data_IF_069955887977
#
_entry.id   IF_069955887977
#
_cell.length_a   1.000
_cell.length_b   1.000
_cell.length_c   1.000
_cell.angle_alpha   90.00
_cell.angle_beta   90.00
_cell.angle_gamma   90.00
#
_symmetry.space_group_name_H-M   'P 1'
#
loop_
_entity.id
_entity.type
_entity.pdbx_description
1 polymer ?
#
# COMPACT_ATOMS: atom_id res chain seq x y z
N UNK A 1 0.34 -11.37 -0.48
CA UNK A 1 0.48 -9.97 -0.86
C UNK A 1 1.00 -9.05 -0.36
N UNK A 2 1.80 -8.01 -0.78
CA UNK A 2 2.83 -7.06 -0.40
C UNK A 2 1.90 -5.95 -0.64
N UNK A 3 1.51 -4.83 0.49
CA UNK A 3 0.70 -3.91 0.29
C UNK A 3 2.07 -2.70 0.54
N UNK A 4 2.46 -1.62 -0.01
CA UNK A 4 3.23 -0.33 -0.54
C UNK A 4 3.04 0.23 1.44
N UNK A 5 4.00 0.46 1.83
CA UNK A 5 4.01 1.52 3.36
C UNK A 5 3.25 2.76 2.43
N UNK A 6 2.23 3.51 1.94
CA UNK A 6 2.43 4.26 1.31
C UNK A 6 1.57 5.59 2.31
N UNK A 7 1.66 5.50 3.07
CA UNK A 7 1.73 6.40 4.13
C UNK A 7 2.54 7.85 3.87
N UNK A 8 1.29 8.98 3.71
CA UNK A 8 2.03 10.33 3.10
C UNK A 8 2.69 10.26 1.85
N UNK A 9 2.07 9.29 1.37
CA UNK A 9 1.64 9.91 -0.52
C UNK A 9 2.98 9.50 -1.01
N UNK A 10 3.01 9.65 -2.08
CA UNK A 10 4.02 9.58 -3.05
C UNK A 10 5.26 10.14 -3.04
N UNK A 11 5.16 11.65 -2.56
CA UNK A 11 6.31 12.23 -1.71
C UNK A 11 6.63 11.64 -0.29
N UNK A 12 8.06 11.18 -0.89
CA UNK A 12 8.23 10.70 0.93
C UNK A 12 10.23 10.74 0.57
N UNK A 13 10.45 11.06 2.33
CA UNK A 13 11.90 10.82 2.34
C UNK A 13 12.68 9.70 1.65
N UNK A 14 14.24 10.02 1.46
CA UNK A 14 14.58 8.39 0.77
C UNK A 14 14.62 7.30 1.19
N UNK A 15 14.59 6.92 2.95
CA UNK A 15 14.08 5.81 3.73
C UNK A 15 12.61 4.91 2.66
N UNK A 16 11.91 5.68 3.69
CA UNK A 16 10.92 5.47 2.55
C UNK A 16 10.83 5.13 1.45
N UNK A 17 11.12 5.60 0.91
CA UNK A 17 10.91 5.60 -0.95
C UNK A 17 11.93 3.91 -1.10
N UNK A 18 13.12 3.97 -0.11
CA UNK A 18 13.93 2.55 -0.02
C UNK A 18 13.29 1.47 0.30
N UNK A 19 12.30 1.74 1.37
CA UNK A 19 11.60 0.93 1.85
C UNK A 19 10.46 0.31 0.68
N UNK A 20 9.84 0.83 0.04
CA UNK A 20 8.74 0.78 -0.78
C UNK A 20 9.23 0.53 -2.07
N UNK A 21 10.34 0.69 -2.44
CA UNK A 21 11.09 -0.08 -3.80
C UNK A 21 11.43 -1.48 -3.23
N UNK A 22 12.19 -1.50 -1.94
CA UNK A 22 12.14 -2.99 -1.59
C UNK A 22 10.74 -3.97 -1.33
N UNK A 23 9.95 -3.21 -0.95
CA UNK A 23 8.60 -4.42 -0.86
C UNK A 23 8.25 -4.65 -2.48
N UNK A 24 8.51 -3.54 -3.02
CA UNK A 24 7.60 -4.15 -4.90
C UNK A 24 9.15 -5.08 -5.42
N UNK A 25 10.48 -4.82 -5.16
CA UNK A 25 11.03 -5.78 -5.11
C UNK A 25 11.10 -7.27 -4.73
N UNK A 26 10.77 -7.53 -3.61
CA UNK A 26 10.71 -8.47 -2.56
C UNK A 26 9.29 -9.48 -3.85
N UNK A 27 8.25 -8.82 -4.35
CA UNK A 27 7.66 -9.37 -4.77
C UNK A 27 7.40 -9.86 -5.82
N UNK A 28 8.14 -9.01 -6.71
CA UNK A 28 9.02 -9.38 -8.17
C UNK A 28 9.59 -10.30 -8.20
N UNK A 29 9.97 -11.01 -7.28
CA UNK A 29 11.34 -12.28 -7.62
C UNK A 29 10.41 -13.84 -8.32
N UNK A 30 11.79 -13.95 -8.85
CA UNK A 30 11.14 -14.91 -9.80
C UNK A 30 10.18 -16.53 -9.10
N UNK A 31 10.89 -16.75 -8.22
CA UNK A 31 10.26 -17.67 -7.01
C UNK A 31 9.01 -17.53 -6.76
N UNK A 32 8.14 -16.48 -6.81
CA UNK A 32 6.94 -15.52 -6.22
C UNK A 32 6.07 -15.55 -7.22
N UNK A 33 6.31 -15.66 -8.70
CA UNK A 33 5.49 -15.11 -9.79
C UNK A 33 4.19 -16.30 -9.68
N UNK A 34 3.20 -15.61 -9.22
CA UNK A 34 1.78 -16.02 -9.37
C UNK A 34 1.13 -16.62 -8.23
N UNK A 35 2.30 -16.24 -7.16
CA UNK A 35 1.77 -16.39 -5.27
C UNK A 35 1.75 -15.14 -4.56
N UNK A 36 2.57 -14.13 -5.24
CA UNK A 36 2.50 -12.98 -4.65
C UNK A 36 2.11 -11.85 -5.76
N UNK A 37 1.48 -10.69 -5.04
CA UNK A 37 1.22 -9.54 -5.72
C UNK A 37 1.40 -8.34 -4.91
N UNK A 38 2.14 -7.41 -5.82
CA UNK A 38 2.36 -6.17 -5.09
C UNK A 38 0.93 -5.20 -5.15
N UNK A 39 0.73 -4.14 -4.07
CA UNK A 39 -0.16 -3.60 -3.96
C UNK A 39 0.51 -1.96 -3.83
N UNK A 40 0.47 -1.05 -4.88
CA UNK A 40 0.67 0.50 -4.74
C UNK A 40 -0.12 1.22 -3.55
N UNK A 41 0.15 1.79 -2.49
CA UNK A 41 -1.27 2.23 -1.64
C UNK A 41 -1.16 3.66 -1.84
N UNK A 42 0.09 4.34 -1.94
CA UNK A 42 0.36 5.93 -2.02
C UNK A 42 -0.59 6.85 -2.04
N UNK A 43 -1.55 6.67 -3.74
CA UNK A 43 -2.37 6.76 -4.05
C UNK A 43 -3.86 7.37 -3.30
N UNK A 44 -3.49 6.28 -1.42
CA UNK A 44 -4.74 6.18 -1.28
C UNK A 44 -4.55 7.30 0.58
N UNK A 45 -3.47 7.88 0.22
CA UNK A 45 -2.98 8.72 1.24
C UNK A 45 -4.03 10.16 1.17
N UNK A 46 -4.56 9.96 2.06
CA UNK A 46 -5.14 11.62 2.60
C UNK A 46 -4.52 12.56 3.25
N UNK A 47 -4.82 14.05 2.67
CA UNK A 47 -4.27 15.34 3.08
C UNK A 47 -4.38 15.16 4.94
N UNK A 48 -3.63 15.78 5.67
CA UNK A 48 -3.86 15.97 6.76
C UNK A 48 -5.04 16.44 7.31
N UNK A 49 -5.51 17.58 6.58
CA UNK A 49 -6.31 18.35 6.89
C UNK A 49 -8.09 17.88 6.57
N UNK A 50 -7.93 16.70 5.74
CA UNK A 50 -9.14 16.20 5.36
C UNK A 50 -9.15 15.11 6.51
N UNK A 51 -8.40 14.64 7.53
CA UNK A 51 -8.46 13.71 8.57
C UNK A 51 -8.59 13.76 10.09
N UNK A 52 -9.14 12.84 10.35
CA UNK A 52 -9.28 13.15 11.94
C UNK A 52 -8.15 13.24 12.86
N UNK A 53 -7.15 12.86 12.80
CA UNK A 53 -6.06 12.63 13.48
C UNK A 53 -4.27 12.85 12.70
N UNK A 54 -4.12 13.86 12.88
CA UNK A 54 -3.19 14.83 12.10
C UNK A 54 -1.65 14.87 12.42
N UNK A 55 -1.77 14.53 13.71
CA UNK A 55 -0.79 13.87 14.01
C UNK A 55 0.29 12.76 14.16
N UNK A 56 -1.16 11.57 13.90
CA UNK A 56 -0.50 10.22 12.83
C UNK A 56 -0.66 9.90 11.63
N UNK A 57 0.10 10.47 11.15
CA UNK A 57 1.03 10.57 9.79
C UNK A 57 1.15 9.02 9.30
N UNK A 58 1.64 8.13 10.38
CA UNK A 58 1.91 6.52 9.96
C UNK A 58 0.85 6.13 10.66
N UNK A 59 -0.31 6.41 10.48
CA UNK A 59 -1.36 5.91 10.86
C UNK A 59 -2.16 6.27 10.05
N UNK A 60 -1.77 7.34 8.79
CA UNK A 60 -2.76 7.26 7.59
C UNK A 60 -3.50 8.43 8.27
N UNK A 61 -3.39 9.51 8.93
CA UNK A 61 -3.75 10.42 10.08
C UNK A 61 -5.61 10.03 10.35
N UNK A 62 -5.37 8.98 10.40
CA UNK A 62 -6.86 7.99 11.10
C UNK A 62 -7.96 7.95 10.21
N UNK A 63 -7.53 8.41 8.58
CA UNK A 63 -8.56 8.18 7.81
C UNK A 63 -9.20 7.41 7.45
N UNK A 64 -10.36 6.89 7.80
CA UNK A 64 -11.21 5.61 7.06
C UNK A 64 -10.83 5.17 6.02
N UNK A 65 -11.26 6.35 4.96
CA UNK A 65 -11.32 6.15 3.25
C UNK A 65 -10.19 5.61 2.91
N UNK A 66 -8.90 5.89 3.23
CA UNK A 66 -7.38 5.41 3.05
C UNK A 66 -7.46 3.90 3.84
N UNK A 67 -8.01 3.83 4.55
CA UNK A 67 -8.29 2.17 5.25
C UNK A 67 -9.00 1.62 4.31
N UNK A 68 -10.25 1.84 3.99
CA UNK A 68 -10.85 1.24 3.31
C UNK A 68 -10.58 0.69 1.76
N UNK A 69 -9.80 2.04 1.07
CA UNK A 69 -9.24 1.86 -0.39
C UNK A 69 -8.18 0.78 -0.31
N UNK A 70 -7.19 1.34 0.74
CA UNK A 70 -6.31 0.22 0.77
C UNK A 70 -6.91 -1.51 0.87
N UNK A 71 -7.68 -2.08 1.97
CA UNK A 71 -8.36 -2.95 2.03
C UNK A 71 -9.20 -3.50 0.84
N UNK A 72 -9.96 -2.36 0.03
CA UNK A 72 -10.47 -2.81 -1.46
C UNK A 72 -9.23 -3.35 -2.52
N UNK A 73 -8.38 -2.53 -2.77
CA UNK A 73 -7.31 -3.20 -3.82
C UNK A 73 -6.84 -4.37 -3.48
N UNK A 74 -6.36 -4.42 -2.13
CA UNK A 74 -5.88 -6.23 -1.52
C UNK A 74 -6.88 -7.04 -1.85
N UNK A 75 -7.93 -6.90 -1.57
CA UNK A 75 -9.41 -7.61 -2.06
C UNK A 75 -8.83 -7.83 -3.04
N UNK A 76 -9.60 -7.03 -4.24
CA UNK A 76 -9.78 -7.33 -5.59
C UNK A 76 -7.86 -8.32 -5.96
N UNK A 77 -6.56 -8.06 -5.59
CA UNK A 77 -5.29 -8.32 -5.98
C UNK A 77 -5.54 -9.81 -5.59
N UNK A 78 -6.15 -9.82 -4.11
CA UNK A 78 -6.22 -11.47 -3.77
C UNK A 78 -7.10 -12.68 -4.53
N UNK A 79 -8.27 -11.62 -4.95
CA UNK A 79 -8.88 -12.57 -5.83
C UNK A 79 -8.56 -12.89 -7.34
N UNK A 80 -7.71 -11.89 -7.62
CA UNK A 80 -7.03 -12.72 -8.92
C UNK A 80 -5.70 -13.25 -8.55
N UNK A 81 -5.53 -13.48 -7.51
CA UNK A 81 -4.18 -14.91 -7.02
C UNK A 81 -4.94 -15.95 -6.83
N UNK A 82 -6.50 -16.25 -6.32
CA UNK A 82 -7.02 -17.38 -5.95
C UNK A 82 -7.77 -17.79 -7.16
N UNK A 83 -8.34 -16.85 -7.81
CA UNK A 83 -9.51 -17.04 -9.18
C UNK A 83 -8.44 -17.76 -10.23
N UNK A 84 -7.68 -18.39 -10.01
CA UNK A 84 -6.87 -19.07 -10.82
C UNK A 84 -7.58 -20.30 -11.43
N UNK A 85 -8.09 -20.26 -12.47
CA UNK A 85 -8.66 -21.15 -13.41
C UNK A 85 -7.49 -22.48 -13.10
#
# INVERSE_FOLDING_TARGET
MIGELGNGGEKAGANMLAIRQAQAAAAARKEFRGTVRFVKTTQFARPADQSPNVGHGHHWFGNAESYFLIGDALGHAMLELVERD
#
